data_IF_031813302763
#
_entry.id   IF_031813302763
#
_cell.length_a   1.000
_cell.length_b   1.000
_cell.length_c   1.000
_cell.angle_alpha   90.00
_cell.angle_beta   90.00
_cell.angle_gamma   90.00
#
_symmetry.space_group_name_H-M   'P 1'
#
loop_
_entity.id
_entity.type
_entity.pdbx_description
1 polymer ?
#
# COMPACT_ATOMS: atom_id res chain seq x y z
N UNK A 1 7.34 7.87 -22.07
CA UNK A 1 6.99 7.36 -20.78
C UNK A 1 6.82 8.05 -19.35
N UNK A 2 6.00 8.18 -18.63
CA UNK A 2 5.62 8.66 -17.14
C UNK A 2 6.11 7.60 -16.63
N UNK A 3 6.84 8.39 -15.34
CA UNK A 3 7.48 7.55 -14.53
C UNK A 3 7.40 7.93 -13.11
N UNK A 4 6.70 7.38 -12.60
CA UNK A 4 5.94 6.99 -11.32
C UNK A 4 6.35 6.77 -10.02
N UNK A 5 6.76 7.10 -9.26
CA UNK A 5 7.29 6.76 -8.45
C UNK A 5 6.20 6.16 -6.90
N UNK A 6 6.64 5.15 -6.76
CA UNK A 6 5.52 4.45 -5.53
C UNK A 6 6.27 4.00 -4.07
N UNK A 7 5.75 3.94 -3.18
CA UNK A 7 5.94 2.89 -1.83
C UNK A 7 5.81 1.42 -2.00
N UNK A 8 6.74 0.83 -2.09
CA UNK A 8 6.23 -0.92 -2.20
C UNK A 8 7.02 -1.54 -3.52
N UNK A 9 6.57 -2.69 -3.50
CA UNK A 9 6.87 -3.23 -5.10
C UNK A 9 6.02 -3.40 -6.28
N UNK A 10 6.50 -4.07 -7.32
CA UNK A 10 5.58 -4.66 -8.12
C UNK A 10 4.48 -5.57 -7.49
N UNK A 11 3.66 -5.46 -8.26
CA UNK A 11 2.00 -6.17 -7.22
C UNK A 11 1.43 -5.74 -6.07
N UNK A 12 2.07 -4.35 -5.29
CA UNK A 12 1.50 -3.64 -4.22
C UNK A 12 0.65 -3.17 -4.57
N UNK A 13 -0.42 -2.31 -3.29
CA UNK A 13 -1.78 -2.28 -3.84
C UNK A 13 -1.29 -0.15 -4.48
N UNK A 14 -0.03 0.26 -4.07
CA UNK A 14 0.56 1.65 -4.98
C UNK A 14 0.21 1.15 -6.03
N UNK A 15 1.45 -0.07 -6.84
CA UNK A 15 1.34 -0.46 -7.98
C UNK A 15 0.44 -0.51 -8.62
N UNK A 16 -0.74 -1.35 -8.32
CA UNK A 16 -2.47 -1.31 -8.82
C UNK A 16 -3.10 -0.25 -9.13
N UNK A 17 -2.46 0.69 -8.12
CA UNK A 17 -3.66 2.27 -8.39
C UNK A 17 -2.77 2.88 -9.38
N UNK A 18 -1.67 2.67 -9.14
CA UNK A 18 -0.96 3.86 -10.72
C UNK A 18 -1.33 2.90 -11.77
N UNK A 19 -1.42 1.98 -12.40
CA UNK A 19 -1.68 1.39 -13.16
C UNK A 19 -3.55 1.25 -13.45
N UNK A 20 -4.23 1.47 -12.61
CA UNK A 20 -5.56 2.19 -12.90
C UNK A 20 -5.73 3.63 -13.50
N UNK A 21 -5.07 4.48 -12.49
CA UNK A 21 -5.27 5.26 -12.87
C UNK A 21 -4.67 5.98 -14.19
N UNK A 22 -3.53 5.44 -14.43
CA UNK A 22 -2.90 5.71 -15.82
C UNK A 22 -3.30 4.67 -16.95
N UNK A 23 -4.52 4.18 -16.52
CA UNK A 23 -5.13 3.24 -17.61
C UNK A 23 -4.74 3.66 -19.10
N UNK A 24 -4.68 3.02 -19.98
CA UNK A 24 -3.96 3.00 -21.48
C UNK A 24 -2.84 4.14 -21.71
N UNK A 25 -2.30 4.09 -20.65
CA UNK A 25 -0.91 4.77 -20.64
C UNK A 25 0.51 3.72 -20.47
N UNK A 26 1.65 4.34 -21.03
CA UNK A 26 2.83 3.42 -20.76
C UNK A 26 3.45 4.11 -19.41
N UNK A 27 3.79 3.26 -18.62
CA UNK A 27 3.89 4.07 -17.23
C UNK A 27 5.40 3.22 -17.15
N UNK A 28 6.42 3.72 -16.06
CA UNK A 28 7.56 2.99 -15.65
C UNK A 28 7.42 3.25 -13.85
N UNK A 29 7.31 2.35 -13.21
CA UNK A 29 7.36 2.54 -12.10
C UNK A 29 8.80 2.63 -11.32
N UNK A 30 8.75 3.56 -10.46
CA UNK A 30 10.27 3.04 -8.94
C UNK A 30 9.64 3.20 -8.36
N UNK A 31 10.12 2.36 -7.73
CA UNK A 31 9.58 1.12 -6.21
C UNK A 31 10.30 1.88 -5.73
N UNK A 32 10.06 2.21 -4.28
CA UNK A 32 10.89 3.19 -3.09
C UNK A 32 10.52 2.23 -2.01
N UNK A 33 11.34 1.98 -0.88
CA UNK A 33 10.98 1.37 0.07
C UNK A 33 10.55 1.77 1.10
N UNK A 34 10.67 3.05 1.30
CA UNK A 34 9.68 4.26 2.08
C UNK A 34 8.69 5.50 1.13
N UNK A 35 7.95 6.52 1.89
CA UNK A 35 7.46 7.11 1.14
C UNK A 35 8.47 8.29 1.00
N UNK A 36 9.18 8.42 2.02
CA UNK A 36 10.63 9.93 1.99
C UNK A 36 10.95 9.10 0.59
N UNK A 37 11.50 8.12 0.52
CA UNK A 37 12.20 7.99 -1.31
C UNK A 37 10.83 8.19 -2.03
N UNK A 38 9.62 8.46 -2.43
CA UNK A 38 8.58 8.87 -3.11
C UNK A 38 9.39 10.45 -3.39
N UNK A 39 8.70 11.07 -2.42
CA UNK A 39 9.30 12.26 -2.75
C UNK A 39 10.91 12.78 -2.67
N UNK A 40 11.73 12.02 -2.26
CA UNK A 40 13.29 12.20 -3.28
C UNK A 40 13.36 12.13 -4.07
N UNK A 41 12.42 11.00 -5.17
CA UNK A 41 12.48 10.85 -6.51
C UNK A 41 11.85 11.86 -7.24
N UNK A 42 10.47 12.33 -6.80
CA UNK A 42 9.63 14.05 -6.93
C UNK A 42 11.64 15.14 -7.19
N UNK A 43 12.13 15.49 -6.16
CA UNK A 43 12.80 16.23 -5.86
C UNK A 43 13.86 16.17 -6.95
N UNK A 44 14.52 15.25 -7.37
CA UNK A 44 15.32 14.58 -8.38
C UNK A 44 15.43 14.86 -9.58
N UNK A 45 14.24 14.54 -10.22
CA UNK A 45 14.01 14.77 -11.21
C UNK A 45 12.04 15.26 -11.75
N UNK A 46 12.00 16.45 -12.17
CA UNK A 46 10.39 17.17 -12.16
C UNK A 46 9.57 16.70 -13.12
N UNK A 47 9.92 15.34 -13.67
CA UNK A 47 9.12 14.56 -14.61
C UNK A 47 7.97 13.68 -13.51
N UNK A 48 9.36 13.03 -12.65
CA UNK A 48 8.50 11.81 -12.09
C UNK A 48 7.27 12.23 -10.91
N UNK A 49 6.37 11.91 -11.14
CA UNK A 49 4.75 11.79 -10.62
C UNK A 49 4.88 11.14 -9.39
N UNK A 50 4.49 11.47 -7.97
CA UNK A 50 4.41 10.37 -6.84
C UNK A 50 3.27 9.72 -6.86
N UNK A 51 2.46 8.63 -6.28
CA UNK A 51 1.72 8.03 -6.50
C UNK A 51 1.09 7.33 -4.54
N UNK A 52 0.92 7.87 -3.67
CA UNK A 52 0.65 8.31 -2.51
C UNK A 52 -0.72 8.00 -1.83
N UNK A 53 -0.47 6.80 -0.87
CA UNK A 53 -1.45 6.49 0.33
C UNK A 53 -1.44 7.94 1.05
N UNK A 54 -2.96 8.20 1.05
CA UNK A 54 -3.12 9.27 2.03
C UNK A 54 -4.41 8.86 3.26
N UNK A 55 -5.08 8.17 2.98
CA UNK A 55 -6.38 7.99 3.63
C UNK A 55 -6.51 6.20 3.42
N UNK A 56 -7.34 5.52 4.14
CA UNK A 56 -7.37 4.41 4.27
C UNK A 56 -8.81 4.50 5.10
N UNK A 57 -10.41 3.77 4.47
CA UNK A 57 -11.39 3.98 5.47
C UNK A 57 -11.46 3.34 6.88
N UNK A 58 -10.96 2.55 7.25
CA UNK A 58 -10.81 1.77 8.29
C UNK A 58 -9.87 2.36 9.18
N UNK A 59 -8.43 2.56 8.38
CA UNK A 59 -7.15 3.18 9.61
C UNK A 59 -7.51 4.51 9.36
N UNK A 60 -7.94 5.16 8.64
CA UNK A 60 -8.19 7.06 8.68
C UNK A 60 -7.05 7.10 7.97
N UNK A 61 -6.94 8.67 8.30
CA UNK A 61 -5.98 9.24 7.89
C UNK A 61 -4.58 9.03 7.77
N UNK A 62 -3.71 8.58 6.46
CA UNK A 62 -2.43 8.42 7.22
C UNK A 62 -1.61 9.33 7.63
N UNK A 63 -1.28 10.26 8.78
CA UNK A 63 -0.59 11.07 8.98
C UNK A 63 0.28 11.33 8.49
N UNK A 64 1.54 10.61 8.66
CA UNK A 64 3.01 10.82 8.32
C UNK A 64 2.85 11.60 6.68
N UNK A 65 1.93 10.43 5.82
CA UNK A 65 1.90 11.03 4.07
C UNK A 65 1.76 12.42 4.22
N UNK A 66 0.85 12.57 5.24
CA UNK A 66 0.45 14.11 4.96
C UNK A 66 1.07 15.06 5.36
N UNK A 67 2.23 14.90 6.20
CA UNK A 67 2.84 15.77 6.83
C UNK A 67 4.05 15.72 5.57
N UNK A 68 4.24 14.54 4.98
CA UNK A 68 5.46 15.12 4.10
C UNK A 68 4.80 15.03 3.03
N UNK A 69 3.54 15.23 1.95
CA UNK A 69 3.31 16.28 1.29
C UNK A 69 3.16 17.18 1.66
N UNK A 70 2.24 17.76 2.62
CA UNK A 70 3.00 19.22 3.22
C UNK A 70 3.88 19.83 3.23
N UNK A 71 5.13 19.16 3.76
CA UNK A 71 6.44 19.47 3.78
C UNK A 71 7.02 19.98 2.07
N UNK A 72 6.34 19.09 1.25
CA UNK A 72 7.41 18.78 -0.11
C UNK A 72 7.16 19.77 -0.84
N UNK A 73 6.18 20.99 -0.82
CA UNK A 73 5.57 21.75 -1.57
C UNK A 73 5.04 21.50 -3.28
N UNK A 74 4.64 20.05 -3.14
CA UNK A 74 4.86 19.55 -4.64
C UNK A 74 3.02 19.54 -4.92
N UNK A 75 2.60 19.40 -5.61
CA UNK A 75 0.83 19.83 -6.09
C UNK A 75 0.40 18.92 -6.47
N UNK A 76 -0.73 18.18 -5.54
CA UNK A 76 -1.60 17.53 -5.99
C UNK A 76 -2.15 17.23 -7.21
N UNK A 77 -2.15 16.48 -8.30
CA UNK A 77 -2.50 16.76 -9.36
C UNK A 77 -4.12 15.87 -9.76
N UNK A 78 -4.35 14.55 -8.85
CA UNK A 78 -5.26 13.80 -9.11
C UNK A 78 -5.48 12.93 -7.74
N UNK A 79 -6.59 12.20 -8.01
CA UNK A 79 -6.38 11.14 -6.46
C UNK A 79 -7.92 9.57 -7.15
N UNK A 80 -6.94 8.63 -6.34
CA UNK A 80 -7.63 7.83 -7.05
C UNK A 80 -8.06 6.92 -5.64
N UNK A 81 -9.39 5.94 -5.67
CA UNK A 81 -10.07 5.43 -4.65
C UNK A 81 -9.62 3.75 -5.34
N UNK A 82 -9.00 3.26 -4.62
CA UNK A 82 -8.76 1.60 -4.86
C UNK A 82 -9.45 0.59 -3.57
N UNK A 83 -10.40 -0.10 -4.04
CA UNK A 83 -10.59 -1.13 -3.07
C UNK A 83 -9.55 -1.98 -2.56
N UNK A 84 -9.87 -1.92 -1.85
CA UNK A 84 -8.35 -3.00 -0.84
C UNK A 84 -9.21 -4.27 -0.47
N UNK A 85 -8.76 -5.50 -1.10
CA UNK A 85 -8.93 -6.57 -0.63
C UNK A 85 -7.86 -7.82 -0.58
N UNK A 86 -7.89 -7.96 0.57
CA UNK A 86 -6.79 -9.14 1.37
C UNK A 86 -7.37 -10.38 0.70
N UNK A 87 -6.12 -10.87 0.85
CA UNK A 87 -6.20 -13.24 1.15
C UNK A 87 -5.54 -12.77 1.84
N UNK A 88 -6.26 -14.37 2.51
CA UNK A 88 -5.63 -14.80 3.70
C UNK A 88 -4.79 -16.11 2.61
N UNK A 89 -3.21 -16.23 3.14
CA UNK A 89 -2.69 -17.38 1.96
C UNK A 89 -1.84 -18.47 3.19
N UNK A 90 -1.28 -19.23 2.83
CA UNK A 90 -0.65 -20.42 3.60
C UNK A 90 0.31 -21.04 2.89
N UNK A 91 1.13 -21.86 3.15
CA UNK A 91 1.94 -22.87 1.88
C UNK A 91 1.14 -23.75 1.78
N UNK A 92 1.19 -24.25 0.76
CA UNK A 92 0.87 -25.41 -0.35
C UNK A 92 0.04 -26.24 0.19
N UNK A 93 1.49 -27.27 1.32
CA UNK A 93 0.63 -28.27 2.14
C UNK A 93 0.17 -28.40 2.87
N UNK A 94 -0.36 -27.10 3.50
CA UNK A 94 -1.16 -26.93 4.82
C UNK A 94 -2.62 -26.74 4.56
N UNK A 95 -3.09 -26.89 5.31
CA UNK A 95 -4.64 -26.92 5.27
C UNK A 95 -4.99 -25.87 6.54
N UNK A 96 -6.40 -25.70 6.26
CA UNK A 96 -6.93 -24.50 6.99
C UNK A 96 -6.94 -24.90 8.84
N UNK A 97 -7.33 -25.96 8.91
CA UNK A 97 -7.23 -26.75 10.07
C UNK A 97 -5.68 -26.95 10.83
N UNK A 98 -4.88 -26.78 10.05
CA UNK A 98 -3.27 -26.96 10.61
C UNK A 98 -2.93 -25.22 10.69
N UNK A 99 -3.72 -24.49 10.66
CA UNK A 99 -3.09 -23.17 11.13
C UNK A 99 -3.71 -23.17 12.35
N UNK A 100 -2.86 -21.92 13.29
CA UNK A 100 -2.65 -21.52 14.34
C UNK A 100 -2.32 -20.25 14.62
N UNK A 101 -1.78 -19.81 13.38
CA UNK A 101 -1.29 -18.34 13.71
C UNK A 101 -1.42 -17.47 12.09
N UNK A 102 -1.50 -15.86 12.25
CA UNK A 102 -1.56 -14.95 11.24
C UNK A 102 -0.77 -13.52 11.25
N UNK A 103 0.42 -13.59 10.40
CA UNK A 103 1.22 -12.68 10.68
C UNK A 103 0.40 -11.76 9.24
N UNK A 104 0.87 -10.42 9.67
CA UNK A 104 0.97 -9.15 8.90
C UNK A 104 0.92 -8.06 9.46
N UNK A 105 1.53 -6.84 8.56
CA UNK A 105 1.03 -5.49 8.92
C UNK A 105 0.06 -5.36 9.76
N UNK A 106 -0.05 -4.20 10.57
CA UNK A 106 -0.95 -4.13 11.27
C UNK A 106 -1.97 -3.36 10.90
N UNK A 107 -1.70 -2.36 9.97
CA UNK A 107 -3.02 -1.82 9.34
C UNK A 107 -3.82 -3.04 8.49
N UNK A 108 -3.33 -4.00 8.02
CA UNK A 108 -3.65 -4.92 7.11
C UNK A 108 -4.46 -6.07 8.15
N UNK A 109 -4.16 -6.14 9.36
CA UNK A 109 -4.80 -7.07 10.55
C UNK A 109 -6.05 -5.76 10.87
N UNK A 110 -5.58 -4.53 11.13
CA UNK A 110 -7.03 -4.11 11.17
C UNK A 110 -8.08 -3.81 10.43
N UNK A 111 -7.63 -4.11 9.05
CA UNK A 111 -8.64 -4.14 7.87
C UNK A 111 -9.16 -5.76 8.00
N UNK A 112 -8.96 -6.58 8.49
CA UNK A 112 -9.33 -7.92 8.71
C UNK A 112 -9.84 -8.14 10.00
N UNK A 113 -9.81 -6.99 10.56
CA UNK A 113 -10.79 -7.56 12.09
C UNK A 113 -11.77 -8.20 12.75
N UNK A 114 -12.42 -7.75 11.49
CA UNK A 114 -13.87 -8.87 11.66
C UNK A 114 -13.88 -10.27 11.19
N UNK A 115 -13.17 -10.30 10.08
CA UNK A 115 -12.73 -11.87 10.11
C UNK A 115 -12.25 -12.22 10.99
N UNK A 116 -10.73 -11.93 11.22
CA UNK A 116 -10.30 -12.63 12.30
C UNK A 116 -10.87 -12.86 13.56
N UNK A 117 -11.94 -11.82 14.18
CA UNK A 117 -12.62 -12.36 15.28
C UNK A 117 -13.68 -13.41 14.93
N UNK A 118 -13.94 -13.86 13.89
CA UNK A 118 -14.75 -14.85 13.73
C UNK A 118 -14.12 -16.55 13.75
N UNK A 119 -12.26 -16.26 13.89
CA UNK A 119 -11.88 -16.96 13.89
C UNK A 119 -10.42 -17.02 15.03
N UNK A 120 -11.25 -16.94 16.30
CA UNK A 120 -10.54 -16.51 17.49
C UNK A 120 -9.10 -18.34 17.61
N UNK A 121 -9.24 -18.85 16.95
CA UNK A 121 -8.34 -19.94 17.44
C UNK A 121 -7.21 -19.44 16.54
N UNK A 122 -6.78 -18.47 15.59
CA UNK A 122 -5.87 -17.84 14.93
C UNK A 122 -4.73 -16.75 16.03
N UNK A 123 -3.97 -16.99 16.16
CA UNK A 123 -3.16 -15.88 17.07
C UNK A 123 -2.38 -14.93 15.99
N UNK A 124 -2.99 -13.74 16.17
CA UNK A 124 -2.49 -12.63 15.29
C UNK A 124 -1.58 -11.95 15.85
N UNK A 125 -0.29 -11.93 14.56
CA UNK A 125 1.07 -11.70 15.75
C UNK A 125 1.21 -10.36 14.35
N UNK A 126 1.65 -8.95 14.46
CA UNK A 126 1.98 -8.34 13.72
C UNK A 126 3.87 -8.44 13.06
N UNK A 127 3.90 -8.13 12.07
CA UNK A 127 4.70 -8.43 11.55
C UNK A 127 5.33 -7.00 10.39
N UNK A 128 6.02 -6.99 9.92
CA UNK A 128 6.30 -5.94 8.57
C UNK A 128 5.76 -7.06 7.55
N UNK A 129 5.65 -5.79 6.02
CA UNK A 129 5.34 -6.36 5.42
C UNK A 129 5.60 -7.72 4.70
#
# INVERSE_FOLDING_TARGET
MKKIAIQGTLGSYHDIAAHKYFEGEEIELICCANFEDVFTSIRKDSQVIGMLAIENTIAGSLLHNNELLRQSGTQIIGEYKLRISHSFVCLPDESWEDLTEVNSHPIALMQCREFLNQHPQLKVVEGED
#
